data_IF_676065386932
#
_entry.id   IF_676065386932
#
_cell.length_a   1.000
_cell.length_b   1.000
_cell.length_c   1.000
_cell.angle_alpha   90.00
_cell.angle_beta   90.00
_cell.angle_gamma   90.00
#
_symmetry.space_group_name_H-M   'P 1'
#
loop_
_entity.id
_entity.type
_entity.pdbx_description
1 polymer ?
#
# COMPACT_ATOMS: atom_id res chain seq x y z
N UNK A 1 -0.17 -0.94 -0.20
CA UNK A 1 -0.45 -2.79 -0.75
C UNK A 1 -0.88 -3.54 0.46
N UNK A 2 -0.24 -3.30 1.74
CA UNK A 2 -1.26 -3.43 2.93
C UNK A 2 -2.53 -3.47 2.98
N UNK A 3 -2.76 -2.17 2.95
CA UNK A 3 -4.31 -1.82 3.11
C UNK A 3 -5.26 -2.57 2.33
N UNK A 4 -5.11 -2.51 0.93
CA UNK A 4 -5.53 -3.25 0.22
C UNK A 4 -5.90 -5.11 0.33
N UNK A 5 -4.60 -5.44 0.59
CA UNK A 5 -4.74 -7.06 0.90
C UNK A 5 -5.15 -7.26 2.41
N UNK A 6 -4.99 -6.34 3.42
CA UNK A 6 -5.36 -6.41 4.57
C UNK A 6 -7.11 -6.16 4.69
N UNK A 7 -7.41 -5.13 3.64
CA UNK A 7 -9.06 -4.72 3.90
C UNK A 7 -9.52 -6.20 3.17
N UNK A 8 -9.04 -6.34 1.93
CA UNK A 8 -9.73 -7.50 0.80
C UNK A 8 -9.88 -8.48 2.27
N UNK A 9 -9.03 -8.64 3.31
CA UNK A 9 -9.13 -10.53 4.00
C UNK A 9 -10.15 -9.41 4.87
N UNK A 10 -10.33 -8.59 5.29
CA UNK A 10 -11.30 -8.15 7.08
C UNK A 10 -12.51 -8.36 6.30
N UNK A 11 -13.16 -8.58 5.10
CA UNK A 11 -14.37 -8.20 4.29
C UNK A 11 -14.91 -9.61 3.64
N UNK A 12 -13.89 -10.34 3.50
CA UNK A 12 -13.91 -11.91 3.08
C UNK A 12 -14.08 -12.93 4.46
N UNK A 13 -13.36 -12.49 5.57
CA UNK A 13 -13.79 -12.84 7.01
C UNK A 13 -14.73 -12.36 7.63
N UNK A 14 -15.72 -11.69 7.04
CA UNK A 14 -17.12 -10.78 7.85
C UNK A 14 -16.47 -10.10 8.68
N UNK A 15 -15.21 -9.24 9.14
CA UNK A 15 -15.03 -8.64 9.94
C UNK A 15 -15.51 -6.69 10.03
N UNK A 16 -15.48 -6.42 8.13
CA UNK A 16 -16.20 -5.22 7.92
C UNK A 16 -16.67 -5.16 6.95
N UNK A 17 -17.33 -4.19 6.51
CA UNK A 17 -18.08 -4.18 4.88
C UNK A 17 -17.37 -3.22 3.98
N UNK A 18 -18.05 -3.90 3.24
CA UNK A 18 -17.64 -2.88 1.38
C UNK A 18 -17.39 -1.32 1.81
N UNK A 19 -18.93 -1.36 2.30
CA UNK A 19 -18.79 0.42 3.05
C UNK A 19 -18.06 0.95 3.76
N UNK A 20 -18.02 0.07 4.62
CA UNK A 20 -17.01 0.22 5.61
C UNK A 20 -15.43 0.64 5.06
N UNK A 21 -14.99 -0.64 4.43
CA UNK A 21 -13.88 -0.23 3.63
C UNK A 21 -13.30 1.03 2.80
N UNK A 22 -14.52 1.14 1.99
CA UNK A 22 -14.83 2.09 1.05
C UNK A 22 -14.47 3.73 1.94
N UNK A 23 -15.06 3.79 3.24
CA UNK A 23 -14.92 5.15 4.06
C UNK A 23 -13.68 4.51 5.06
N UNK A 24 -13.51 4.12 4.92
CA UNK A 24 -11.52 4.08 5.77
C UNK A 24 -10.65 4.51 4.39
N UNK A 25 -10.96 3.91 3.53
CA UNK A 25 -9.98 4.36 2.33
C UNK A 25 -9.83 5.96 1.90
N UNK A 26 -11.13 6.68 1.77
CA UNK A 26 -11.81 7.53 1.37
C UNK A 26 -10.88 8.44 2.80
N UNK A 27 -11.00 8.30 4.28
CA UNK A 27 -10.42 9.15 5.18
C UNK A 27 -8.80 8.82 5.47
N UNK A 28 -8.06 7.96 4.85
CA UNK A 28 -6.95 7.35 4.94
C UNK A 28 -6.15 8.60 4.22
N UNK A 29 -7.20 9.16 3.17
CA UNK A 29 -5.73 9.70 2.47
C UNK A 29 -5.47 10.95 3.27
N UNK A 30 -6.84 11.87 3.64
CA UNK A 30 -6.63 13.10 4.58
C UNK A 30 -6.02 12.69 6.14
N UNK A 31 -5.87 11.74 6.56
CA UNK A 31 -5.95 11.74 7.97
C UNK A 31 -3.79 11.59 8.25
N UNK A 32 -3.60 11.47 9.12
CA UNK A 32 -2.25 12.42 9.87
C UNK A 32 -1.96 11.51 11.04
N UNK A 33 -1.19 10.30 10.94
CA UNK A 33 -1.15 9.59 11.95
C UNK A 33 -0.84 10.27 13.43
N UNK A 34 -1.52 9.67 14.21
CA UNK A 34 -0.85 10.52 15.77
C UNK A 34 0.19 9.48 16.20
N UNK A 35 1.03 10.66 16.94
CA UNK A 35 2.53 10.55 17.18
C UNK A 35 2.56 9.03 18.46
N UNK A 36 1.37 9.33 18.94
CA UNK A 36 1.30 8.63 20.10
C UNK A 36 1.21 7.18 19.30
N UNK A 37 0.40 6.51 18.45
CA UNK A 37 0.27 5.51 17.90
C UNK A 37 1.79 4.95 17.29
N UNK A 38 2.39 6.09 16.54
CA UNK A 38 3.96 5.82 15.86
C UNK A 38 4.45 4.97 16.80
N UNK A 39 4.44 6.02 18.40
CA UNK A 39 5.56 6.03 19.19
C UNK A 39 5.02 4.52 20.02
N UNK A 40 4.15 3.55 20.04
CA UNK A 40 3.34 2.24 20.51
C UNK A 40 4.29 1.20 19.54
N UNK A 41 3.40 1.55 17.71
CA UNK A 41 3.62 0.64 17.07
C UNK A 41 5.64 0.11 17.03
N UNK A 42 6.21 1.26 17.57
CA UNK A 42 7.63 1.58 17.06
C UNK A 42 8.19 1.08 18.47
N UNK A 43 7.34 0.64 19.60
CA UNK A 43 8.37 -0.21 21.01
C UNK A 43 8.55 0.79 22.08
N UNK A 44 8.26 2.50 21.25
CA UNK A 44 9.29 3.61 21.92
C UNK A 44 8.29 3.84 23.07
N UNK A 45 7.52 3.62 22.77
CA UNK A 45 6.61 3.99 23.96
C UNK A 45 5.66 2.50 24.26
N UNK A 46 5.25 2.48 25.68
CA UNK A 46 3.51 1.43 26.33
C UNK A 46 2.54 2.14 25.64
N UNK A 47 1.40 1.48 25.59
CA UNK A 47 0.15 2.01 25.22
C UNK A 47 0.17 3.21 26.54
N UNK A 48 0.06 2.67 27.52
CA UNK A 48 -0.28 3.01 28.70
C UNK A 48 0.84 4.19 29.12
N UNK A 49 1.89 4.77 28.26
CA UNK A 49 2.27 6.07 28.11
C UNK A 49 1.85 6.63 27.51
N UNK A 50 1.84 6.25 26.32
CA UNK A 50 0.79 7.30 25.13
C UNK A 50 -0.22 7.52 25.29
N UNK A 51 -1.34 6.84 26.36
CA UNK A 51 -2.58 7.59 27.01
C UNK A 51 -2.57 8.34 28.07
N UNK A 52 -1.30 8.66 28.97
CA UNK A 52 -0.58 9.46 29.93
C UNK A 52 -0.59 10.43 29.38
N UNK A 53 0.21 11.26 28.11
CA UNK A 53 0.92 11.90 27.38
C UNK A 53 -0.46 12.53 26.50
N UNK A 54 -1.55 11.50 26.69
CA UNK A 54 -2.80 12.24 26.18
C UNK A 54 -3.58 13.05 26.77
N UNK A 55 -3.88 12.16 28.28
CA UNK A 55 -4.11 13.54 28.92
C UNK A 55 -3.70 14.13 29.61
N UNK A 56 -2.36 14.35 29.50
CA UNK A 56 -1.24 16.03 29.95
C UNK A 56 -1.62 16.82 28.61
N UNK A 57 -1.91 16.39 27.47
CA UNK A 57 -2.18 17.38 26.28
C UNK A 57 -3.45 18.23 26.64
N UNK A 58 -4.45 17.76 27.26
CA UNK A 58 -5.39 17.94 27.54
C UNK A 58 -5.51 19.43 28.98
N UNK A 59 -4.31 19.31 29.71
CA UNK A 59 -4.15 19.80 30.75
C UNK A 59 -3.54 21.02 30.49
N UNK A 60 -2.12 20.65 29.63
CA UNK A 60 -1.42 21.58 29.57
C UNK A 60 -0.98 22.47 28.26
N UNK A 61 -1.89 22.04 26.80
CA UNK A 61 -2.35 23.14 25.28
C UNK A 61 -1.56 22.79 25.10
N UNK A 62 -0.48 21.71 25.29
CA UNK A 62 1.20 21.89 24.40
C UNK A 62 0.91 21.06 23.37
N UNK A 63 2.09 20.29 22.27
CA UNK A 63 2.12 18.88 21.50
C UNK A 63 2.18 17.66 22.19
N UNK A 64 1.85 16.99 21.53
CA UNK A 64 2.24 14.85 22.12
C UNK A 64 3.62 14.99 22.14
N UNK A 65 4.71 15.62 20.83
CA UNK A 65 6.33 15.51 21.34
C UNK A 65 6.66 16.41 21.84
N UNK A 66 6.26 17.37 22.68
CA UNK A 66 6.78 18.22 23.45
C UNK A 66 6.69 18.25 24.79
N UNK A 67 5.29 17.35 25.22
CA UNK A 67 5.57 16.95 26.54
C UNK A 67 6.11 15.69 26.27
N UNK A 68 5.90 14.73 25.77
CA UNK A 68 6.92 13.23 25.64
C UNK A 68 8.14 13.60 26.15
N UNK A 69 8.93 14.92 25.16
CA UNK A 69 10.17 15.01 25.50
C UNK A 69 10.64 16.03 26.99
N UNK A 70 9.71 16.57 27.08
CA UNK A 70 9.99 17.35 28.50
C UNK A 70 9.68 16.87 29.76
N UNK A 71 8.49 15.62 29.71
CA UNK A 71 8.06 14.62 30.83
C UNK A 71 9.60 13.50 30.69
N UNK A 72 10.43 13.59 29.96
CA UNK A 72 11.41 12.46 30.04
C UNK A 72 10.91 11.08 28.93
N UNK A 73 9.33 11.06 28.39
CA UNK A 73 9.10 9.42 28.08
C UNK A 73 10.02 9.11 26.65
N UNK A 74 10.19 10.13 26.01
CA UNK A 74 11.10 9.79 24.93
C UNK A 74 12.14 10.95 24.64
N UNK A 75 13.70 10.36 23.99
CA UNK A 75 14.52 11.60 23.64
C UNK A 75 14.07 12.35 22.60
N UNK A 76 14.54 13.68 21.90
CA UNK A 76 14.48 14.03 20.50
C UNK A 76 14.66 13.83 19.58
N UNK A 77 15.90 12.58 19.45
CA UNK A 77 16.10 11.50 18.03
C UNK A 77 15.15 10.86 18.23
N UNK A 78 14.41 9.99 18.83
CA UNK A 78 13.34 9.58 18.89
C UNK A 78 12.13 9.87 18.31
N UNK A 79 11.95 11.49 18.56
CA UNK A 79 10.71 12.46 18.41
C UNK A 79 11.25 12.62 16.84
N UNK A 80 12.35 12.67 16.12
CA UNK A 80 12.50 13.35 15.15
C UNK A 80 11.93 11.43 14.09
N UNK A 81 12.07 10.24 14.68
CA UNK A 81 12.02 9.48 14.47
C UNK A 81 10.65 9.15 14.01
N UNK A 82 9.74 9.00 14.71
CA UNK A 82 8.12 9.58 15.35
C UNK A 82 7.22 10.19 13.91
N UNK A 83 8.51 11.62 14.14
CA UNK A 83 7.68 12.41 13.41
C UNK A 83 7.90 12.04 11.88
N UNK A 84 9.39 11.13 11.03
CA UNK A 84 9.31 10.91 10.09
C UNK A 84 8.56 9.58 9.33
N UNK A 85 7.94 9.16 10.81
CA UNK A 85 7.03 8.10 10.46
C UNK A 85 5.45 8.30 10.29
N UNK A 86 5.36 9.91 10.65
CA UNK A 86 3.77 10.20 10.40
C UNK A 86 2.99 10.08 8.69
N UNK A 87 3.80 9.54 7.75
CA UNK A 87 3.93 9.53 6.33
C UNK A 87 2.83 8.32 6.60
N UNK A 88 3.42 7.36 7.32
CA UNK A 88 3.43 5.94 6.72
C UNK A 88 1.64 5.23 6.54
N UNK A 89 1.61 4.86 5.13
CA UNK A 89 0.31 4.04 4.91
C UNK A 89 -0.52 2.97 5.89
N UNK A 90 0.65 2.51 6.71
CA UNK A 90 0.27 1.19 7.04
C UNK A 90 -0.56 1.73 8.50
N UNK A 91 0.26 3.04 8.85
CA UNK A 91 -0.23 3.33 10.72
C UNK A 91 -1.47 4.33 10.47
N UNK A 92 -1.52 5.27 9.48
CA UNK A 92 -2.50 5.72 9.46
C UNK A 92 -3.95 4.91 8.67
N UNK A 93 -4.08 3.57 8.20
CA UNK A 93 -5.01 2.74 7.65
C UNK A 93 -5.29 2.09 8.99
N UNK A 94 -4.53 1.61 10.08
CA UNK A 94 -4.50 0.98 11.43
C UNK A 94 -5.44 2.08 12.28
N UNK A 95 -5.18 3.36 12.06
CA UNK A 95 -5.84 4.26 12.95
C UNK A 95 -7.32 4.67 12.41
N UNK A 96 -7.22 4.80 11.15
CA UNK A 96 -8.65 5.12 10.57
C UNK A 96 -9.43 3.82 10.41
N UNK A 97 -8.94 2.48 10.44
CA UNK A 97 -9.38 1.32 10.77
C UNK A 97 -10.59 0.96 12.21
N UNK A 98 -9.51 1.57 13.32
CA UNK A 98 -10.11 1.57 15.04
C UNK A 98 -11.35 3.06 15.04
N UNK A 99 -10.70 3.53 14.35
CA UNK A 99 -11.67 5.39 14.15
C UNK A 99 -13.01 4.63 13.24
N UNK A 100 -12.94 4.38 12.20
CA UNK A 100 -14.53 4.01 11.70
C UNK A 100 -15.09 2.60 12.40
N UNK A 101 -14.87 1.23 12.90
CA UNK A 101 -15.12 0.43 13.03
C UNK A 101 -15.58 -0.07 14.67
N UNK A 102 -14.79 0.83 15.34
CA UNK A 102 -14.24 0.67 17.09
C UNK A 102 -13.62 -0.22 17.50
N UNK A 103 -13.13 -1.40 16.49
CA UNK A 103 -12.26 -2.71 16.79
C UNK A 103 -10.93 -1.85 17.05
N UNK A 104 -10.44 -2.12 18.30
CA UNK A 104 -9.37 -1.65 19.39
C UNK A 104 -8.28 -2.21 19.16
N UNK A 105 -7.15 -1.72 18.50
CA UNK A 105 -5.49 -2.15 18.06
C UNK A 105 -5.37 -3.23 18.30
N UNK A 106 -5.44 -4.24 20.04
CA UNK A 106 -5.51 -5.62 20.33
C UNK A 106 -5.61 -6.66 19.29
N UNK A 107 -7.30 -6.14 19.07
CA UNK A 107 -7.95 -6.70 18.35
C UNK A 107 -7.57 -6.81 16.77
N UNK A 108 -7.30 -5.76 16.41
CA UNK A 108 -6.54 -5.46 15.26
C UNK A 108 -5.34 -6.55 14.87
N UNK A 109 -4.52 -6.37 15.75
CA UNK A 109 -3.26 -6.78 16.19
C UNK A 109 -3.57 -8.43 15.70
N UNK A 110 -4.49 -8.90 16.33
CA UNK A 110 -4.49 -10.30 16.42
C UNK A 110 -5.54 -10.69 14.49
N UNK A 111 -6.02 -9.29 14.03
CA UNK A 111 -6.58 -10.07 12.93
C UNK A 111 -5.45 -10.25 11.83
N UNK A 112 -4.84 -8.99 12.21
CA UNK A 112 -3.06 -9.05 11.30
C UNK A 112 -2.19 -10.46 11.08
N UNK A 113 -2.43 -11.14 12.47
CA UNK A 113 -1.45 -12.25 12.69
C UNK A 113 -2.02 -13.53 12.32
N UNK A 114 -3.42 -13.47 11.92
CA UNK A 114 -4.74 -14.40 11.45
C UNK A 114 -4.29 -14.15 9.78
N UNK A 115 -4.54 -12.79 9.32
CA UNK A 115 -4.04 -12.71 8.08
C UNK A 115 -2.57 -12.99 7.31
N UNK A 116 -1.74 -12.59 8.26
CA UNK A 116 -0.44 -13.61 7.86
C UNK A 116 -0.64 -14.81 7.62
N UNK A 117 -1.27 -15.97 9.09
CA UNK A 117 -1.03 -16.92 8.04
C UNK A 117 -1.82 -17.62 7.30
N UNK A 118 -2.89 -16.70 6.66
CA UNK A 118 -3.91 -17.33 5.72
C UNK A 118 -2.76 -16.77 4.78
N UNK A 119 -2.24 -15.93 4.53
CA UNK A 119 -1.39 -16.19 3.25
C UNK A 119 0.06 -16.55 2.94
N UNK A 120 0.38 -17.49 4.41
CA UNK A 120 1.04 -18.32 4.49
C UNK A 120 2.86 -16.92 4.60
N UNK A 121 2.44 -15.83 5.36
CA UNK A 121 3.92 -15.01 5.17
C UNK A 121 4.62 -15.40 6.06
N UNK A 122 5.72 -14.92 6.50
CA UNK A 122 6.95 -14.99 7.60
C UNK A 122 6.57 -13.88 7.83
N UNK A 123 7.13 -13.38 9.49
CA UNK A 123 7.03 -12.21 10.06
C UNK A 123 7.59 -10.78 9.32
N UNK A 124 8.57 -11.41 8.44
CA UNK A 124 9.96 -10.82 7.90
C UNK A 124 8.86 -9.79 6.38
N UNK A 125 8.42 -11.21 5.63
CA UNK A 125 7.46 -10.42 4.44
C UNK A 125 6.36 -9.60 5.26
N UNK A 126 5.96 -9.62 6.25
CA UNK A 126 4.19 -9.23 7.09
C UNK A 126 5.35 -7.25 7.10
N UNK A 127 5.98 -7.39 7.73
CA UNK A 127 6.95 -6.65 7.99
C UNK A 127 7.68 -5.50 6.87
N UNK A 128 7.93 -5.86 5.72
CA UNK A 128 8.18 -5.71 4.25
C UNK A 128 6.76 -5.26 3.28
N UNK A 129 5.81 -6.16 4.03
CA UNK A 129 4.36 -5.97 3.38
C UNK A 129 3.88 -4.42 4.03
N UNK A 130 4.21 -3.94 5.32
CA UNK A 130 3.56 -2.91 5.75
C UNK A 130 4.63 -1.94 5.29
N UNK A 131 5.57 -1.69 5.18
CA UNK A 131 6.86 -0.68 5.03
C UNK A 131 6.49 -0.42 3.34
N UNK A 132 5.67 -1.22 2.67
CA UNK A 132 5.43 -0.47 1.38
C UNK A 132 6.43 -0.64 0.12
N UNK A 133 7.54 -0.74 0.67
CA UNK A 133 9.04 -1.16 -0.23
C UNK A 133 8.43 -1.90 -1.71
N UNK A 134 8.10 -1.64 -2.81
CA UNK A 134 8.16 -2.36 -3.71
C UNK A 134 9.24 -3.58 -4.34
N UNK A 135 10.70 -3.27 -3.91
CA UNK A 135 11.51 -4.12 -4.00
C UNK A 135 11.30 -5.35 -3.16
N UNK A 136 11.15 -5.33 -1.88
CA UNK A 136 11.16 -6.19 -0.71
C UNK A 136 9.54 -6.65 -1.00
N UNK A 137 8.55 -6.69 -1.70
CA UNK A 137 7.18 -7.42 -1.93
C UNK A 137 7.32 -7.63 -2.73
N UNK A 138 7.63 -7.30 -4.14
CA UNK A 138 7.29 -7.77 -5.50
C UNK A 138 8.05 -9.15 -5.31
N UNK A 139 9.11 -9.67 -4.61
CA UNK A 139 9.88 -10.94 -4.73
C UNK A 139 8.87 -11.89 -3.94
N UNK A 140 8.08 -11.54 -2.97
CA UNK A 140 7.39 -12.70 -1.85
C UNK A 140 6.16 -13.34 -3.26
N UNK A 141 5.51 -12.43 -4.36
CA UNK A 141 4.69 -12.39 -5.02
C UNK A 141 5.12 -13.55 -6.35
N UNK A 142 6.49 -13.52 -6.39
CA UNK A 142 7.14 -13.93 -7.35
C UNK A 142 7.16 -15.89 -6.97
N UNK A 143 6.49 -17.02 -7.66
CA UNK A 143 6.79 -18.19 -7.30
C UNK A 143 7.92 -18.56 -8.49
N UNK A 144 8.93 -18.78 -8.20
CA UNK A 144 9.68 -19.22 -9.32
C UNK A 144 10.53 -18.14 -10.03
N UNK A 145 10.28 -17.37 -10.28
CA UNK A 145 10.27 -16.08 -11.33
C UNK A 145 11.89 -16.03 -11.73
N UNK A 146 12.40 -15.82 -12.83
CA UNK A 146 13.40 -14.87 -13.11
C UNK A 146 13.65 -13.89 -12.57
N UNK A 147 14.99 -13.88 -11.82
CA UNK A 147 14.97 -12.37 -11.62
C UNK A 147 14.83 -11.04 -12.43
N UNK A 148 15.18 -11.37 -13.84
CA UNK A 148 14.75 -10.21 -14.39
C UNK A 148 13.32 -10.11 -14.31
N UNK A 149 12.05 -10.85 -14.69
CA UNK A 149 10.96 -10.75 -14.47
C UNK A 149 10.65 -10.01 -13.11
N UNK A 150 10.55 -10.35 -12.03
CA UNK A 150 10.97 -9.90 -10.79
C UNK A 150 11.55 -7.97 -10.71
N UNK A 151 12.07 -7.88 -11.70
CA UNK A 151 13.03 -6.41 -11.56
C UNK A 151 12.17 -5.89 -12.72
N UNK A 152 11.09 -6.49 -13.41
CA UNK A 152 10.36 -5.55 -14.54
C UNK A 152 9.05 -5.46 -13.46
N UNK A 153 8.52 -6.55 -12.93
CA UNK A 153 7.15 -6.39 -12.49
C UNK A 153 7.56 -5.31 -11.56
N UNK A 154 8.80 -5.18 -10.46
CA UNK A 154 8.83 -4.42 -9.75
C UNK A 154 9.25 -2.26 -10.30
N UNK A 155 9.60 -2.22 -11.53
CA UNK A 155 9.67 -1.24 -12.18
C UNK A 155 8.47 -0.54 -12.51
N UNK A 156 7.12 -1.77 -13.14
CA UNK A 156 5.72 -1.64 -13.50
C UNK A 156 5.59 -0.88 -12.33
N UNK A 157 5.15 -1.65 -11.22
CA UNK A 157 4.94 -1.07 -9.78
C UNK A 157 5.40 0.20 -9.33
N UNK A 158 6.29 0.44 -9.24
CA UNK A 158 6.79 1.73 -8.79
C UNK A 158 6.13 2.88 -9.98
N UNK A 159 6.18 2.48 -11.36
CA UNK A 159 6.02 3.78 -12.20
C UNK A 159 4.23 3.49 -12.23
N UNK A 160 3.33 2.70 -11.93
CA UNK A 160 1.86 2.93 -11.62
C UNK A 160 1.75 3.15 -9.95
N UNK A 161 2.36 3.17 -9.09
CA UNK A 161 2.15 4.60 -7.84
C UNK A 161 2.47 5.70 -8.04
N UNK A 162 3.76 5.74 -8.88
CA UNK A 162 4.04 7.37 -8.89
C UNK A 162 3.36 8.14 -10.16
N UNK A 163 2.63 7.28 -11.34
CA UNK A 163 1.91 8.09 -12.49
C UNK A 163 0.78 7.70 -12.33
N UNK A 164 0.09 6.64 -11.59
CA UNK A 164 -1.62 6.02 -11.84
C UNK A 164 -2.14 6.11 -10.39
N UNK A 165 -2.00 5.22 -9.86
CA UNK A 165 -2.28 4.47 -8.21
C UNK A 165 -1.39 4.00 -7.23
N UNK A 166 -1.65 4.46 -5.93
CA UNK A 166 -1.21 3.72 -4.79
C UNK A 166 -2.12 2.69 -4.55
N UNK A 167 -3.59 2.66 -5.00
CA UNK A 167 -4.84 2.03 -4.68
C UNK A 167 -4.52 0.91 -5.45
N UNK A 168 -3.49 -0.66 -5.40
CA UNK A 168 -3.45 -1.95 -6.12
C UNK A 168 -2.80 -2.79 -5.11
N UNK A 169 -2.99 -3.89 -5.47
CA UNK A 169 -2.50 -5.25 -4.68
C UNK A 169 -1.96 -6.02 -5.85
N UNK A 170 -0.82 -7.05 -5.51
CA UNK A 170 -0.20 -8.16 -6.32
C UNK A 170 -0.59 -9.31 -5.91
N UNK A 171 -1.48 -9.93 -6.93
CA UNK A 171 -1.81 -11.43 -6.83
C UNK A 171 -1.04 -12.64 -6.65
N UNK A 172 -0.54 -12.23 -8.01
CA UNK A 172 0.26 -13.26 -8.26
C UNK A 172 1.12 -12.78 -9.59
N UNK A 173 2.62 -13.05 -9.30
CA UNK A 173 3.75 -13.33 -10.74
C UNK A 173 4.00 -14.76 -10.76
N UNK A 174 3.36 -15.07 -12.16
CA UNK A 174 3.80 -17.04 -12.89
C UNK A 174 4.14 -16.83 -13.92
N UNK A 175 4.96 -17.75 -14.38
CA UNK A 175 5.26 -18.03 -16.10
C UNK A 175 3.89 -18.64 -16.17
N UNK A 176 3.40 -18.30 -17.66
CA UNK A 176 2.10 -18.76 -18.49
C UNK A 176 2.63 -19.21 -19.35
N UNK A 177 1.95 -20.24 -19.99
CA UNK A 177 1.95 -20.29 -21.49
C UNK A 177 1.31 -20.05 -22.52
N UNK A 178 -0.05 -19.41 -22.18
CA UNK A 178 -0.90 -18.78 -22.62
C UNK A 178 -1.24 -17.55 -21.56
N UNK A 179 -1.70 -16.65 -22.33
CA UNK A 179 -3.01 -15.75 -21.80
C UNK A 179 -4.13 -15.02 -22.67
N UNK A 180 -5.24 -15.05 -22.14
CA UNK A 180 -6.36 -14.83 -22.50
C UNK A 180 -6.67 -13.37 -22.33
N UNK A 181 -6.60 -12.26 -23.43
CA UNK A 181 -7.04 -11.17 -23.10
C UNK A 181 -7.84 -10.29 -24.13
N UNK A 182 -8.92 -9.47 -23.53
CA UNK A 182 -9.52 -8.70 -24.11
C UNK A 182 -9.02 -7.50 -24.33
N UNK A 183 -8.03 -6.70 -23.73
CA UNK A 183 -7.65 -5.76 -24.39
C UNK A 183 -5.85 -5.73 -23.71
N UNK A 184 -4.86 -5.13 -24.83
CA UNK A 184 -3.68 -5.21 -24.46
C UNK A 184 -3.06 -3.97 -25.44
N UNK A 185 -2.29 -3.40 -24.38
CA UNK A 185 -1.43 -2.78 -24.99
C UNK A 185 -0.19 -2.64 -24.62
N UNK A 186 0.74 -2.73 -25.58
CA UNK A 186 2.03 -2.88 -25.13
C UNK A 186 3.37 -2.49 -26.14
N UNK A 187 4.85 -2.81 -25.42
CA UNK A 187 6.17 -2.35 -26.50
C UNK A 187 6.53 -3.59 -26.50
N UNK A 188 7.19 -3.81 -27.80
CA UNK A 188 8.09 -4.68 -27.92
C UNK A 188 9.77 -3.60 -27.58
N UNK A 189 10.02 -4.42 -26.78
CA UNK A 189 11.83 -4.23 -26.54
C UNK A 189 13.03 -4.96 -27.11
N UNK A 190 13.95 -4.42 -28.07
CA UNK A 190 14.91 -5.17 -28.91
C UNK A 190 15.71 -5.03 -27.83
N UNK A 191 16.94 -5.84 -27.68
CA UNK A 191 17.93 -6.15 -27.39
C UNK A 191 19.20 -7.32 -26.65
N UNK A 192 19.80 -7.19 -25.75
CA UNK A 192 20.06 -8.68 -25.67
C UNK A 192 18.82 -9.82 -24.85
N UNK A 193 18.03 -9.41 -24.65
CA UNK A 193 16.44 -10.46 -24.96
C UNK A 193 15.60 -9.32 -24.86
N UNK A 194 14.86 -9.97 -26.53
CA UNK A 194 13.85 -9.36 -26.93
C UNK A 194 12.36 -9.76 -25.94
N UNK A 195 11.94 -8.83 -25.71
CA UNK A 195 10.60 -8.88 -25.11
C UNK A 195 9.45 -7.95 -25.33
N UNK A 196 8.23 -8.91 -24.90
CA UNK A 196 6.90 -7.04 -25.12
C UNK A 196 6.96 -7.12 -23.26
N UNK A 197 6.69 -5.78 -23.08
CA UNK A 197 6.40 -5.57 -22.07
C UNK A 197 4.83 -4.89 -22.46
N UNK A 198 3.41 -4.90 -21.34
CA UNK A 198 2.94 -4.47 -21.48
C UNK A 198 1.63 -4.90 -20.50
N UNK A 199 0.41 -4.30 -20.36
CA UNK A 199 -0.47 -4.48 -19.67
C UNK A 199 -2.08 -5.13 -20.63
N UNK A 200 -2.72 -5.91 -19.92
CA UNK A 200 -3.38 -6.50 -20.83
C UNK A 200 -4.66 -6.82 -19.37
N UNK A 201 -5.76 -6.78 -20.18
CA UNK A 201 -7.01 -7.21 -19.22
C UNK A 201 -7.99 -8.37 -19.97
N UNK A 202 -8.31 -9.31 -18.66
CA UNK A 202 -8.95 -10.07 -19.47
C UNK A 202 -10.85 -10.21 -19.32
N UNK A 203 -11.53 -9.73 -18.32
CA UNK A 203 -12.70 -9.26 -18.66
C UNK A 203 -13.12 -8.18 -18.04
N UNK A 204 -13.13 -7.46 -17.40
CA UNK A 204 -13.34 -6.27 -16.63
C UNK A 204 -12.02 -5.24 -17.13
N UNK A 205 -12.59 -4.59 -18.42
CA UNK A 205 -11.49 -2.86 -18.35
C UNK A 205 -11.14 -2.34 -17.58
N UNK A 206 -12.01 -1.58 -16.50
CA UNK A 206 -11.53 -0.83 -15.51
C UNK A 206 -10.37 -0.54 -14.90
N UNK A 207 -9.37 -1.92 -14.50
CA UNK A 207 -8.25 -1.84 -14.24
C UNK A 207 -7.05 -1.08 -15.37
N UNK A 208 -7.25 -1.55 -17.11
CA UNK A 208 -7.01 -0.84 -18.26
C UNK A 208 -7.11 0.78 -18.08
N UNK A 209 -8.46 1.30 -18.52
CA UNK A 209 -9.27 2.20 -18.12
C UNK A 209 -8.45 3.39 -17.27
N UNK A 210 -8.30 2.80 -15.96
CA UNK A 210 -7.51 3.44 -14.40
C UNK A 210 -6.39 3.88 -14.99
N UNK A 211 -5.43 2.89 -15.35
CA UNK A 211 -3.92 3.09 -15.93
C UNK A 211 -4.09 4.08 -17.10
N UNK A 212 -4.58 4.18 -18.03
CA UNK A 212 -5.27 5.50 -19.23
C UNK A 212 -5.27 6.93 -18.51
N UNK A 213 -6.50 6.90 -17.36
CA UNK A 213 -6.89 7.79 -16.90
C UNK A 213 -5.85 8.34 -15.82
N UNK A 214 -5.53 7.48 -14.99
CA UNK A 214 -4.11 8.12 -14.27
C UNK A 214 -3.01 8.64 -14.66
N UNK A 215 -2.88 7.84 -16.22
CA UNK A 215 -1.29 8.64 -16.05
C UNK A 215 -1.49 9.71 -17.19
N UNK A 216 -2.22 9.77 -18.20
CA UNK A 216 -2.90 11.11 -18.93
C UNK A 216 -3.33 12.21 -17.76
N UNK A 217 -3.80 12.09 -16.88
CA UNK A 217 -4.54 12.85 -16.36
C UNK A 217 -5.70 13.91 -16.71
N UNK A 218 -6.48 13.18 -17.73
CA UNK A 218 -7.46 13.44 -18.13
C UNK A 218 -8.72 12.64 -17.32
N UNK A 219 -9.83 13.17 -17.95
CA UNK A 219 -11.01 12.37 -17.41
C UNK A 219 -11.43 11.24 -17.80
N UNK A 220 -12.64 10.83 -17.82
CA UNK A 220 -13.25 9.46 -17.72
C UNK A 220 -12.70 8.82 -18.99
N UNK A 221 -11.97 7.19 -19.16
CA UNK A 221 -11.49 6.93 -20.64
C UNK A 221 -12.89 6.15 -21.07
N UNK A 222 -13.34 5.46 -21.94
CA UNK A 222 -14.08 4.03 -21.97
C UNK A 222 -12.62 3.53 -23.10
N UNK A 223 -12.94 2.22 -22.64
CA UNK A 223 -12.21 1.25 -23.54
C UNK A 223 -11.82 1.52 -25.26
N UNK A 224 -11.14 2.32 -25.77
CA UNK A 224 -10.53 2.46 -27.19
C UNK A 224 -9.61 3.15 -27.70
N UNK A 225 -9.48 3.20 -28.81
CA UNK A 225 -8.45 3.62 -29.04
C UNK A 225 -7.41 4.41 -28.28
N UNK A 226 -8.00 5.74 -27.88
CA UNK A 226 -7.73 6.24 -27.05
C UNK A 226 -6.91 5.95 -25.72
N UNK A 227 -7.57 5.52 -24.75
CA UNK A 227 -7.07 4.37 -23.70
C UNK A 227 -6.24 3.46 -23.80
N UNK A 228 -5.71 2.88 -25.17
CA UNK A 228 -4.71 2.04 -25.94
C UNK A 228 -3.66 2.92 -25.97
N UNK A 229 -3.22 3.76 -26.63
CA UNK A 229 -3.03 5.09 -27.06
C UNK A 229 -1.95 5.46 -25.26
N UNK A 230 -2.57 5.59 -24.50
CA UNK A 230 -2.51 5.99 -22.74
C UNK A 230 -1.46 5.35 -22.21
N UNK A 231 -2.48 3.93 -22.52
CA UNK A 231 -1.34 2.95 -22.11
C UNK A 231 0.02 2.45 -22.23
N UNK A 232 -0.05 2.45 -23.66
CA UNK A 232 0.71 2.28 -24.86
C UNK A 232 2.08 3.26 -24.51
N UNK A 233 1.99 4.54 -24.45
CA UNK A 233 2.78 5.59 -24.06
C UNK A 233 3.27 5.54 -22.14
N UNK A 234 2.31 5.03 -21.61
CA UNK A 234 2.63 4.25 -20.55
C UNK A 234 3.85 3.60 -20.10
N UNK A 235 3.45 2.27 -21.05
CA UNK A 235 4.16 1.32 -21.11
C UNK A 235 5.66 1.88 -21.49
N UNK A 236 5.90 3.16 -23.02
CA UNK A 236 6.74 3.62 -22.58
C UNK A 236 7.90 4.37 -21.62
N UNK A 237 7.39 4.82 -20.41
CA UNK A 237 7.97 5.14 -19.20
C UNK A 237 8.65 3.73 -18.21
N UNK A 238 8.51 2.68 -18.71
CA UNK A 238 9.09 1.44 -18.05
C UNK A 238 10.01 0.93 -18.70
N UNK A 239 9.89 1.27 -20.11
CA UNK A 239 10.75 0.81 -20.78
C UNK A 239 12.23 0.98 -21.47
N UNK A 240 12.04 2.94 -21.09
CA UNK A 240 13.06 3.44 -21.52
C UNK A 240 13.55 3.85 -19.89
N UNK A 241 13.76 3.41 -18.79
CA UNK A 241 14.48 3.29 -17.46
C UNK A 241 15.51 1.88 -17.53
#
# INVERSE_FOLDING_TARGET
>A
MFSQLFGKYLIESDIISEEQYEDILAKVEKTRAKLGLIAVSEGILTKEKAERINILQTQKDARFGDIAVEEGYITKEQLDMILSKQASPYIKFIQVLEEVTGIKQDKIELYIEDFRKSIGFTFEELESLKSEDIDSIVPMFAYAANPYVTRIAALALRNITRFVTDNYYIGKIEHVNNFDYRAFSGQQCEGDINTVIGFAVKDDPDGFIKIAAGYSKRGAYTLGLESYDAVGEFVNCIDGL
#
